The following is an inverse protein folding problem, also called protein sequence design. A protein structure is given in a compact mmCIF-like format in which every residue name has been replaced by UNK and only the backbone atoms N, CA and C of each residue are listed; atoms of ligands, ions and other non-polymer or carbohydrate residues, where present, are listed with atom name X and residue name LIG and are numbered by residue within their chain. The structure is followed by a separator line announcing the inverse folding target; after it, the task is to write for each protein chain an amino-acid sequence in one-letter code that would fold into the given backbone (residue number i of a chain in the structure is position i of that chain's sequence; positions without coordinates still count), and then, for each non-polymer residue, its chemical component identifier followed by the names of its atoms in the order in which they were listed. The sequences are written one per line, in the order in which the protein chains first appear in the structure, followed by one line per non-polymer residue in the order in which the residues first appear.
data_IF_158402785766
#
_entry.id   IF_158402785766
#
_cell.length_a   1.000
_cell.length_b   1.000
_cell.length_c   1.000
_cell.angle_alpha   90.00
_cell.angle_beta   90.00
_cell.angle_gamma   90.00
#
_symmetry.space_group_name_H-M   'P 1'
#
loop_
_entity.id
_entity.type
_entity.pdbx_description
1 polymer ?
#
# COMPACT_ATOMS: atom_id res chain seq x y z
N UNK A 1 -9.35 11.24 5.20
CA UNK A 1 -7.72 11.11 4.60
C UNK A 1 -6.86 10.72 5.44
N UNK A 2 -5.74 9.57 4.56
CA UNK A 2 -5.03 8.94 5.52
C UNK A 2 -3.62 9.61 5.58
N UNK A 3 -2.85 9.77 6.54
CA UNK A 3 -1.56 9.96 6.71
C UNK A 3 -0.89 9.25 6.59
N UNK A 4 0.04 8.65 6.01
CA UNK A 4 1.12 7.71 6.32
C UNK A 4 2.53 8.52 6.44
N UNK A 5 2.63 8.26 7.88
CA UNK A 5 4.43 8.47 8.12
C UNK A 5 5.53 7.26 8.39
N UNK A 6 6.40 7.46 7.83
CA UNK A 6 7.60 6.59 7.80
C UNK A 6 8.59 6.86 8.86
N UNK A 7 8.76 6.06 10.03
CA UNK A 7 9.71 6.17 10.46
C UNK A 7 11.06 5.70 10.39
N UNK A 8 11.91 7.10 9.94
CA UNK A 8 12.85 6.43 9.26
C UNK A 8 13.73 6.84 11.02
N UNK A 9 14.57 6.16 11.44
CA UNK A 9 15.42 5.91 12.83
C UNK A 9 16.53 6.96 12.40
N UNK A 10 16.66 7.77 13.17
CA UNK A 10 17.29 8.57 13.39
C UNK A 10 18.83 9.08 13.25
N UNK A 11 19.63 9.72 12.47
CA UNK A 11 20.77 10.27 11.72
C UNK A 11 21.85 9.76 12.42
N UNK A 12 22.64 8.19 12.04
CA UNK A 12 23.85 7.97 12.67
C UNK A 12 24.81 7.90 11.53
N UNK A 13 26.16 7.87 11.56
CA UNK A 13 27.01 8.13 10.72
C UNK A 13 27.40 7.57 9.59
N UNK A 14 27.61 7.52 8.13
CA UNK A 14 26.99 6.74 7.18
C UNK A 14 27.64 5.60 6.68
N UNK A 15 28.81 5.28 7.47
CA UNK A 15 29.84 4.50 7.03
C UNK A 15 30.09 2.98 7.70
N UNK A 16 29.04 2.98 8.80
CA UNK A 16 29.64 1.38 9.50
C UNK A 16 28.02 0.29 9.33
N UNK A 17 27.19 0.78 9.20
CA UNK A 17 25.61 0.25 8.95
C UNK A 17 24.95 -0.81 7.85
N UNK A 18 25.66 -1.03 6.99
CA UNK A 18 25.77 -1.71 5.76
C UNK A 18 24.84 -3.07 5.75
N UNK A 19 24.70 -3.81 7.36
CA UNK A 19 23.61 -4.94 6.98
C UNK A 19 22.74 -5.05 8.48
N UNK A 20 22.24 -4.15 8.69
CA UNK A 20 21.13 -4.29 9.25
C UNK A 20 19.92 -4.22 7.95
N UNK A 21 19.37 -5.06 7.93
CA UNK A 21 18.03 -5.02 6.76
C UNK A 21 16.83 -4.77 7.46
N UNK A 22 17.18 -2.98 6.86
CA UNK A 22 15.74 -2.10 8.02
C UNK A 22 14.37 -2.36 7.41
N UNK A 23 13.49 -3.18 8.16
CA UNK A 23 12.19 -3.69 7.21
C UNK A 23 10.79 -2.33 7.16
N UNK A 24 10.25 -1.98 5.82
CA UNK A 24 9.52 -1.87 5.94
C UNK A 24 8.09 -1.61 6.61
N UNK A 25 7.86 -1.01 7.73
CA UNK A 25 7.02 -0.69 8.22
C UNK A 25 5.99 0.46 7.75
N UNK A 26 4.49 0.30 7.90
CA UNK A 26 3.09 0.66 7.51
C UNK A 26 2.66 0.91 8.96
N UNK A 27 2.41 2.39 9.07
CA UNK A 27 1.44 2.89 10.22
C UNK A 27 0.23 3.62 9.33
N UNK A 28 -1.22 2.86 9.61
CA UNK A 28 -2.14 3.53 9.07
C UNK A 28 -3.07 4.93 10.27
N UNK A 29 -2.86 5.86 10.13
CA UNK A 29 -3.98 6.86 11.07
C UNK A 29 -4.93 7.48 10.51
N UNK A 30 -5.95 7.51 11.58
CA UNK A 30 -7.10 8.62 10.61
C UNK A 30 -7.02 9.51 11.62
N UNK A 31 -7.23 10.31 10.31
CA UNK A 31 -6.28 11.90 10.50
C UNK A 31 -7.49 12.57 11.17
N UNK A 32 -8.68 12.05 11.90
CA UNK A 32 -9.98 12.92 11.42
C UNK A 32 -9.87 12.54 13.87
N UNK A 33 -9.07 11.80 14.02
CA UNK A 33 -9.06 11.54 14.95
C UNK A 33 -7.74 12.22 16.10
N UNK A 34 -6.71 12.90 15.37
CA UNK A 34 -5.69 13.89 16.21
C UNK A 34 -6.73 15.21 16.31
N UNK A 35 -6.28 15.58 17.47
CA UNK A 35 -6.70 17.03 18.18
C UNK A 35 -6.07 17.98 17.00
N UNK A 36 -6.86 19.00 17.05
CA UNK A 36 -6.39 20.36 16.39
C UNK A 36 -5.34 20.59 16.89
N UNK A 37 -5.19 20.99 18.29
CA UNK A 37 -4.56 21.35 19.33
C UNK A 37 -2.96 20.59 19.27
N UNK A 38 -2.26 20.91 18.63
CA UNK A 38 -0.69 19.70 18.43
C UNK A 38 -0.33 19.07 19.38
N UNK A 39 -0.85 19.15 20.61
CA UNK A 39 -0.23 18.58 22.09
C UNK A 39 -0.80 17.06 21.67
N UNK A 40 -0.67 15.83 21.14
CA UNK A 40 -0.95 14.68 21.39
C UNK A 40 -0.63 14.38 22.42
N UNK A 41 -1.56 13.68 23.32
CA UNK A 41 -1.07 12.75 24.54
C UNK A 41 -1.03 10.75 23.81
N UNK A 42 -0.22 10.59 24.44
CA UNK A 42 0.04 9.13 23.93
C UNK A 42 -0.75 8.00 23.32
N UNK A 43 -1.79 8.46 24.39
CA UNK A 43 -3.46 7.49 24.65
C UNK A 43 -4.11 7.64 23.29
N UNK A 44 -4.46 9.13 22.58
CA UNK A 44 -4.69 9.81 21.35
C UNK A 44 -4.27 9.45 20.58
N UNK A 45 -3.12 9.53 20.29
CA UNK A 45 -1.58 8.66 18.83
C UNK A 45 -2.55 7.11 19.16
N UNK A 46 -2.52 6.32 19.90
CA UNK A 46 -2.77 4.89 20.04
C UNK A 46 -4.31 4.99 19.08
N UNK A 47 -5.03 5.81 20.11
CA UNK A 47 -6.83 5.32 19.36
C UNK A 47 -6.83 5.92 17.61
N UNK A 48 -5.47 6.77 17.53
CA UNK A 48 -5.63 7.42 16.25
C UNK A 48 -5.18 6.27 15.26
N UNK A 49 -4.06 5.34 15.45
CA UNK A 49 -3.41 4.16 14.92
C UNK A 49 -4.71 3.35 14.33
N UNK A 50 -5.16 3.11 12.89
CA UNK A 50 -5.99 1.97 12.57
C UNK A 50 -5.83 0.62 12.22
N UNK A 51 -4.07 0.77 11.45
CA UNK A 51 -3.25 -0.47 11.29
C UNK A 51 -1.78 -0.24 11.51
N UNK A 52 -1.07 -1.26 12.13
CA UNK A 52 0.25 -1.39 11.96
C UNK A 52 0.99 -2.68 11.56
N UNK A 53 1.40 -2.98 10.43
CA UNK A 53 2.15 -4.14 10.05
C UNK A 53 3.88 -3.52 8.93
N UNK A 54 3.93 -4.74 9.19
CA UNK A 54 5.62 -4.57 7.84
C UNK A 54 5.26 -5.41 7.02
N UNK A 55 5.34 -4.19 5.83
CA UNK A 55 5.00 -4.24 4.48
C UNK A 55 6.06 -4.91 3.76
N UNK A 56 7.39 -4.48 4.05
CA UNK A 56 8.73 -4.70 3.57
C UNK A 56 9.85 -5.59 4.18
N UNK A 57 10.52 -6.31 3.96
CA UNK A 57 11.84 -6.15 4.43
C UNK A 57 12.76 -5.37 4.25
N UNK A 58 12.62 -4.70 3.27
CA UNK A 58 13.68 -3.17 2.74
C UNK A 58 13.05 -1.96 3.25
N UNK A 59 13.35 -0.67 3.45
CA UNK A 59 12.46 0.75 3.66
C UNK A 59 11.51 0.27 2.77
N UNK A 60 10.60 1.26 2.60
CA UNK A 60 9.61 1.54 2.03
C UNK A 60 10.32 3.05 1.07
N UNK A 61 9.92 2.15 -0.32
CA UNK A 61 10.45 3.60 -1.32
C UNK A 61 9.46 4.19 -1.99
N UNK A 62 8.02 3.72 -1.83
CA UNK A 62 6.81 4.03 -2.39
C UNK A 62 5.62 3.72 -1.37
N UNK A 63 4.34 4.21 -2.05
CA UNK A 63 3.23 4.19 -1.24
C UNK A 63 2.45 4.84 -1.66
N UNK A 64 1.10 4.60 -1.95
CA UNK A 64 -0.42 5.38 -2.16
C UNK A 64 -1.44 4.68 -1.96
N UNK A 65 -2.63 5.50 -1.79
CA UNK A 65 -3.76 4.82 -1.54
C UNK A 65 -4.35 4.71 -2.89
N UNK A 66 -5.70 3.82 -2.90
CA UNK A 66 -6.28 3.37 -4.32
C UNK A 66 -7.37 4.11 -3.93
N UNK A 67 -8.37 4.05 -4.75
CA UNK A 67 -9.63 4.95 -4.81
C UNK A 67 -10.69 4.35 -3.51
N UNK A 68 -11.17 5.07 -2.62
CA UNK A 68 -12.30 5.03 -1.51
C UNK A 68 -11.20 4.77 -0.42
N UNK A 69 -9.51 4.81 -0.13
CA UNK A 69 -8.61 4.49 0.82
C UNK A 69 -8.68 3.44 1.61
N UNK A 70 -9.48 2.29 0.94
CA UNK A 70 -9.24 0.85 1.82
C UNK A 70 -7.71 0.05 1.37
N UNK A 71 -7.77 0.21 0.17
CA UNK A 71 -6.42 0.09 -0.80
C UNK A 71 -5.20 0.34 -0.55
N UNK A 72 -4.22 -0.24 -0.42
CA UNK A 72 -2.95 0.55 -0.48
C UNK A 72 -2.01 -0.04 -1.17
N UNK A 73 -1.41 0.75 -2.47
CA UNK A 73 -0.02 -0.32 -2.84
C UNK A 73 1.41 0.33 -2.04
N UNK A 74 2.27 -0.41 -2.22
CA UNK A 74 3.47 -0.36 -1.03
C UNK A 74 4.77 -0.47 -2.21
N UNK A 75 5.53 0.06 -1.82
CA UNK A 75 7.02 -0.91 -2.79
C UNK A 75 8.24 -0.37 -1.91
N UNK A 76 9.05 -1.07 -1.87
CA UNK A 76 10.22 -1.24 -1.06
C UNK A 76 11.12 -0.26 -2.10
N UNK A 77 12.39 -0.14 -1.33
CA UNK A 77 13.09 0.59 -2.04
C UNK A 77 14.05 0.18 -3.38
N UNK A 78 13.67 -0.85 -3.71
CA UNK A 78 14.26 -1.77 -5.13
C UNK A 78 13.20 -1.30 -5.82
N UNK A 79 11.60 -0.94 -5.82
CA UNK A 79 10.44 -1.39 -6.38
C UNK A 79 10.26 -2.46 -7.39
N UNK A 80 11.02 -4.16 -7.26
CA UNK A 80 10.70 -4.83 -7.98
C UNK A 80 9.62 -5.85 -7.64
N UNK A 81 9.01 -5.57 -6.38
CA UNK A 81 7.72 -5.81 -6.13
C UNK A 81 7.11 -4.91 -5.48
N UNK A 82 5.73 -4.73 -5.65
CA UNK A 82 4.55 -4.13 -5.22
C UNK A 82 3.88 -5.05 -4.81
N UNK A 83 3.57 -4.54 -3.04
CA UNK A 83 2.71 -5.19 -2.60
C UNK A 83 1.13 -4.12 -2.34
N UNK A 84 0.46 -5.08 -2.47
CA UNK A 84 -1.23 -4.38 -2.34
C UNK A 84 -1.72 -4.65 -0.98
N UNK A 85 -2.73 -4.32 -0.27
CA UNK A 85 -3.24 -4.51 0.81
C UNK A 85 -4.37 -4.02 0.91
N UNK A 86 -5.38 -4.85 1.45
CA UNK A 86 -6.59 -4.01 1.72
C UNK A 86 -6.99 -3.79 3.58
N UNK A 87 -7.18 -2.54 3.44
CA UNK A 87 -7.10 -2.09 5.20
C UNK A 87 -8.77 -2.75 5.93
N UNK A 88 -8.94 -3.02 6.46
CA UNK A 88 -10.53 -3.23 7.33
C UNK A 88 -10.60 -2.55 8.71
N UNK A 89 -10.59 -1.09 8.39
CA UNK A 89 -10.34 -0.57 10.06
C UNK A 89 -11.89 -0.83 10.65
N UNK A 90 -11.88 -0.98 11.90
CA UNK A 90 -12.87 -1.83 12.72
C UNK A 90 -12.91 -0.41 13.92
N UNK A 91 -14.31 0.20 13.77
CA UNK A 91 -15.02 1.43 14.34
C UNK A 91 -14.43 1.47 16.10
N UNK A 92 -14.24 0.80 16.52
CA UNK A 92 -14.07 0.15 17.98
C UNK A 92 -12.80 0.58 18.56
N UNK A 93 -11.52 -0.61 17.59
CA UNK A 93 -10.27 -0.38 17.74
C UNK A 93 -9.77 -1.11 16.60
N UNK A 94 -8.32 -0.44 16.97
CA UNK A 94 -7.45 -1.27 15.52
C UNK A 94 -7.24 -2.73 16.34
N UNK A 95 -7.23 -3.26 17.15
CA UNK A 95 -6.84 -4.44 17.00
C UNK A 95 -7.96 -5.47 17.03
N UNK A 96 -9.28 -4.70 16.43
CA UNK A 96 -10.38 -5.64 15.85
C UNK A 96 -10.28 -5.63 14.21
N UNK A 97 -9.53 -4.34 13.78
CA UNK A 97 -9.32 -4.19 12.52
C UNK A 97 -8.71 -5.20 11.36
N UNK A 98 -8.11 -5.49 10.36
CA UNK A 98 -7.44 -6.64 9.56
C UNK A 98 -6.97 -5.67 8.37
N UNK A 99 -5.39 -6.25 8.66
CA UNK A 99 -4.97 -6.39 7.07
C UNK A 99 -4.53 -7.21 6.21
N UNK A 100 -5.26 -7.32 5.05
CA UNK A 100 -5.32 -8.45 4.50
C UNK A 100 -4.39 -7.80 2.98
N UNK A 101 -3.15 -8.68 3.05
CA UNK A 101 -2.11 -8.68 1.83
C UNK A 101 -2.64 -9.29 0.35
N UNK A 102 -3.12 -9.14 -0.34
CA UNK A 102 -4.10 -9.52 -1.42
C UNK A 102 -2.73 -9.55 -2.39
N UNK A 103 -2.22 -9.24 -3.38
CA UNK A 103 -1.40 -8.88 -4.60
C UNK A 103 0.31 -8.63 -4.03
N UNK A 104 0.80 -9.56 -4.48
CA UNK A 104 2.23 -9.46 -4.79
C UNK A 104 3.00 -9.45 -6.31
N UNK A 105 2.53 -7.73 -6.91
CA UNK A 105 3.05 -7.70 -8.29
C UNK A 105 4.12 -7.16 -8.50
N UNK A 106 4.68 -8.35 -9.91
CA UNK A 106 5.77 -8.46 -10.14
C UNK A 106 6.07 -7.49 -11.45
N UNK A 107 7.13 -6.39 -11.13
CA UNK A 107 7.24 -5.59 -12.36
C UNK A 107 8.59 -6.42 -13.43
N UNK A 108 10.05 -6.81 -13.12
CA UNK A 108 10.92 -7.36 -13.31
C UNK A 108 12.31 -7.31 -12.18
N UNK A 109 13.57 -7.72 -12.78
CA UNK A 109 14.14 -7.89 -11.76
C UNK A 109 15.36 -6.87 -11.51
N UNK A 110 15.51 -5.76 -12.55
CA UNK A 110 16.17 -4.70 -12.16
C UNK A 110 15.31 -3.35 -11.41
N UNK A 111 16.20 -3.07 -10.45
CA UNK A 111 16.18 -1.88 -9.11
C UNK A 111 15.24 -0.70 -10.21
N UNK A 112 14.21 0.01 -9.77
CA UNK A 112 14.02 1.06 -10.03
C UNK A 112 13.24 1.98 -9.30
N UNK A 113 13.39 3.50 -9.46
CA UNK A 113 12.54 4.18 -8.22
C UNK A 113 10.84 4.20 -9.04
N UNK A 114 9.47 4.13 -8.36
CA UNK A 114 8.06 4.36 -8.83
C UNK A 114 8.53 5.69 -8.81
N UNK A 115 7.62 6.33 -9.82
CA UNK A 115 7.70 7.81 -10.24
C UNK A 115 6.12 8.23 -9.99
N UNK A 116 5.27 7.41 -10.54
CA UNK A 116 4.01 7.86 -10.04
C UNK A 116 2.97 6.49 -10.18
N UNK A 117 1.80 6.37 -9.35
CA UNK A 117 0.89 5.53 -9.85
C UNK A 117 0.00 5.85 -9.92
N UNK A 118 -1.44 5.18 -10.65
CA UNK A 118 -2.66 5.21 -10.73
C UNK A 118 -3.53 4.31 -10.35
N UNK A 119 -4.25 4.26 -10.09
CA UNK A 119 -5.69 3.41 -9.93
C UNK A 119 -6.44 3.60 -10.85
N UNK A 120 -7.00 2.58 -11.47
CA UNK A 120 -8.39 3.11 -12.14
C UNK A 120 -9.57 3.09 -11.47
N UNK A 121 -10.75 3.82 -12.08
CA UNK A 121 -11.94 4.60 -10.88
C UNK A 121 -12.29 3.30 -10.52
N UNK A 122 -12.49 2.13 -10.68
CA UNK A 122 -13.50 1.03 -9.97
C UNK A 122 -12.16 0.05 -9.27
N UNK A 123 -10.52 0.34 -9.41
CA UNK A 123 -9.79 -0.07 -8.61
C UNK A 123 -9.20 -1.62 -8.61
N UNK A 124 -9.98 -1.96 -10.26
CA UNK A 124 -9.67 -3.07 -10.85
C UNK A 124 -8.21 -3.26 -11.82
N UNK A 125 -7.65 -1.56 -11.85
CA UNK A 125 -6.25 -1.33 -12.73
C UNK A 125 -5.45 -0.78 -11.99
N UNK A 126 -3.89 -1.46 -11.59
CA UNK A 126 -2.95 -0.22 -11.45
C UNK A 126 -1.78 -0.24 -12.78
N UNK A 127 -1.74 1.24 -12.63
CA UNK A 127 -0.73 1.68 -13.50
C UNK A 127 0.59 2.02 -12.50
N UNK A 128 1.55 1.50 -12.46
CA UNK A 128 2.95 2.06 -12.01
C UNK A 128 3.84 2.54 -12.87
N UNK A 129 4.29 4.00 -13.14
CA UNK A 129 5.48 4.51 -14.07
C UNK A 129 6.78 4.46 -12.84
N UNK A 130 7.54 4.17 -13.88
CA UNK A 130 9.04 4.25 -12.89
C UNK A 130 10.33 4.89 -14.15
N UNK A 131 11.01 5.66 -13.24
CA UNK A 131 11.91 6.29 -13.62
C UNK A 131 13.15 5.74 -15.03
N UNK A 132 12.59 4.26 -14.89
CA UNK A 132 13.54 3.72 -16.26
C UNK A 132 12.48 3.90 -17.65
N UNK A 133 11.55 4.96 -17.62
CA UNK A 133 11.06 5.02 -18.82
C UNK A 133 9.82 4.00 -19.31
N UNK A 134 9.31 3.16 -18.00
CA UNK A 134 8.38 2.19 -18.55
C UNK A 134 6.74 2.08 -17.56
N UNK A 135 6.36 2.15 -17.94
CA UNK A 135 4.51 2.17 -16.90
C UNK A 135 4.32 0.28 -17.01
N UNK A 136 4.46 -0.10 -16.11
CA UNK A 136 3.49 -1.21 -15.89
C UNK A 136 2.12 -1.10 -15.42
N UNK A 137 1.21 -2.29 -16.04
CA UNK A 137 0.24 -2.08 -15.86
C UNK A 137 -0.60 -3.48 -15.28
N UNK A 138 -1.01 -3.55 -14.23
CA UNK A 138 -1.46 -4.69 -13.28
C UNK A 138 -3.48 -4.98 -13.34
N UNK A 139 -3.71 -5.80 -13.76
CA UNK A 139 -5.09 -6.22 -13.42
C UNK A 139 -4.72 -6.76 -11.55
N UNK A 140 -5.97 -6.23 -11.00
CA UNK A 140 -6.39 -6.38 -9.54
C UNK A 140 -7.87 -6.95 -9.23
N UNK A 141 -7.88 -7.46 -7.92
CA UNK A 141 -9.71 -7.02 -7.97
C UNK A 141 -9.53 -6.55 -6.40
N UNK A 142 -10.53 -5.43 -5.80
CA UNK A 142 -10.05 -4.62 -4.54
C UNK A 142 -10.93 -5.66 -3.69
N UNK A 143 -11.40 -6.65 -3.90
CA UNK A 143 -11.81 -7.59 -2.81
C UNK A 143 -10.40 -8.53 -2.45
N UNK A 144 -9.55 -8.69 -3.53
CA UNK A 144 -9.07 -10.02 -3.63
C UNK A 144 -9.42 -11.09 -4.54
N UNK A 145 -9.09 -12.01 -5.02
CA UNK A 145 -9.06 -12.99 -5.86
C UNK A 145 -8.12 -13.44 -7.19
N UNK A 146 -8.56 -14.17 -7.99
CA UNK A 146 -8.04 -14.16 -9.19
C UNK A 146 -7.94 -12.99 -10.11
N UNK A 147 -7.61 -12.56 -10.91
CA UNK A 147 -7.96 -11.83 -12.04
C UNK A 147 -7.73 -12.27 -13.48
N UNK A 148 -9.26 -12.54 -13.97
CA UNK A 148 -9.95 -13.32 -15.21
C UNK A 148 -10.05 -12.13 -16.35
N UNK A 149 -10.55 -12.87 -17.12
CA UNK A 149 -11.08 -12.23 -18.21
C UNK A 149 -12.72 -11.57 -17.91
N UNK A 150 -13.78 -12.78 -16.95
CA UNK A 150 -14.84 -12.06 -16.21
C UNK A 150 -14.82 -10.83 -15.21
N UNK A 151 -13.74 -10.65 -14.48
CA UNK A 151 -13.11 -9.46 -13.75
C UNK A 151 -12.74 -8.24 -14.47
N UNK A 152 -12.00 -8.55 -15.81
CA UNK A 152 -11.48 -7.22 -16.54
C UNK A 152 -12.31 -7.12 -17.65
N UNK A 153 -12.77 -8.05 -18.18
CA UNK A 153 -13.24 -8.14 -20.08
C UNK A 153 -14.95 -6.80 -19.54
N UNK A 154 -15.31 -6.70 -20.99
CA UNK A 154 -16.52 -5.88 -21.07
C UNK A 154 -17.34 -6.40 -21.04
N UNK A 155 -17.48 -7.81 -21.75
CA UNK A 155 -18.66 -8.25 -21.94
C UNK A 155 -18.89 -9.90 -21.13
N UNK A 156 -19.63 -10.12 -20.55
CA UNK A 156 -20.71 -10.93 -19.61
C UNK A 156 -21.84 -11.86 -20.56
N UNK A 157 -21.50 -12.34 -21.87
CA UNK A 157 -22.31 -13.72 -22.04
C UNK A 157 -22.41 -14.63 -21.30
N UNK A 158 -23.73 -14.75 -21.40
CA UNK A 158 -24.20 -15.98 -20.52
C UNK A 158 -24.19 -17.41 -21.75
N UNK A 159 -23.31 -17.93 -21.62
CA UNK A 159 -23.29 -19.03 -22.68
C UNK A 159 -24.78 -19.72 -23.11
N UNK A 160 -25.89 -19.31 -22.16
CA UNK A 160 -27.21 -19.70 -22.70
C UNK A 160 -28.06 -18.69 -23.58
N UNK A 161 -26.85 -17.57 -23.89
CA UNK A 161 -27.43 -16.57 -25.09
C UNK A 161 -27.25 -16.46 -26.40
N UNK A 162 -27.30 -18.14 -27.00
CA UNK A 162 -26.91 -18.19 -28.46
C UNK A 162 -27.87 -19.20 -29.12
#
# INVERSE_FOLDING_TARGET
MFVVSTLSASQQPKELLSSVAQPGIITVMDVNKFPADNIINNAEYADAIIAHFVAHTEPIGFIAFGNGGQLLVTAGQSSTYFHVFLIHPHPGSSLLGAVRHLYRLYRGTTPAKVVSCSFSTDNRWLAVATNHGTTHIFGICPYGGQVTIRTHGEEIVNKESR
#
